data_IF_717778076401
#
_entry.id   IF_717778076401
#
_cell.length_a   1.000
_cell.length_b   1.000
_cell.length_c   1.000
_cell.angle_alpha   90.00
_cell.angle_beta   90.00
_cell.angle_gamma   90.00
#
_symmetry.space_group_name_H-M   'P 1'
#
loop_
_entity.id
_entity.type
_entity.pdbx_description
1 polymer ?
#
# COMPACT_ATOMS: atom_id res chain seq x y z
N UNK A 1 -35.64 28.15 1.24
CA UNK A 1 -34.94 28.33 1.85
C UNK A 1 -34.30 27.75 2.49
N UNK A 2 -34.97 26.48 3.38
CA UNK A 2 -35.02 25.60 4.03
C UNK A 2 -34.87 24.22 3.52
N UNK A 3 -35.55 24.16 2.45
CA UNK A 3 -35.21 22.30 1.44
C UNK A 3 -33.85 22.85 0.77
N UNK A 4 -33.24 23.83 0.40
CA UNK A 4 -32.45 24.18 -0.09
C UNK A 4 -31.09 23.84 0.76
N UNK A 5 -30.79 24.12 2.02
CA UNK A 5 -30.03 23.87 3.31
C UNK A 5 -29.81 22.25 3.57
N UNK A 6 -30.99 21.57 3.40
CA UNK A 6 -31.12 19.92 3.66
C UNK A 6 -30.68 19.19 2.37
N UNK A 7 -30.84 19.72 1.41
CA UNK A 7 -29.74 19.10 -0.02
C UNK A 7 -28.80 19.41 0.17
N UNK A 8 -27.95 20.74 0.53
CA UNK A 8 -26.59 20.62 0.94
C UNK A 8 -25.69 19.86 1.90
N UNK A 9 -26.70 19.80 3.14
CA UNK A 9 -25.77 18.62 3.66
C UNK A 9 -25.91 17.45 3.42
N UNK A 10 -27.17 17.01 3.09
CA UNK A 10 -26.89 15.32 2.32
C UNK A 10 -26.10 15.59 1.33
N UNK A 11 -25.27 15.94 0.75
CA UNK A 11 -24.23 16.13 -0.06
C UNK A 11 -22.95 15.89 0.39
N UNK A 12 -22.61 17.18 1.69
CA UNK A 12 -21.50 16.85 2.31
C UNK A 12 -21.65 15.11 3.18
N UNK A 13 -22.36 15.12 3.77
CA UNK A 13 -22.07 13.58 4.54
C UNK A 13 -21.81 12.52 3.56
N UNK A 14 -22.20 12.56 2.02
CA UNK A 14 -21.94 11.66 1.69
C UNK A 14 -20.64 11.39 0.86
N UNK A 15 -19.90 12.66 1.25
CA UNK A 15 -18.57 12.83 0.33
C UNK A 15 -17.49 12.51 1.80
N UNK A 16 -18.26 12.39 2.94
CA UNK A 16 -17.41 12.19 4.33
C UNK A 16 -17.61 10.37 4.18
N UNK A 17 -18.65 9.63 4.13
CA UNK A 17 -19.08 8.41 3.88
C UNK A 17 -18.21 7.92 2.93
N UNK A 18 -17.97 8.67 1.75
CA UNK A 18 -17.00 7.83 0.41
C UNK A 18 -15.57 7.80 0.86
N UNK A 19 -15.30 9.03 1.55
CA UNK A 19 -13.45 9.38 1.80
C UNK A 19 -13.41 7.98 3.37
N UNK A 20 -14.29 7.78 4.20
CA UNK A 20 -13.90 6.97 4.75
C UNK A 20 -13.71 5.27 4.47
N UNK A 21 -14.85 5.15 3.79
CA UNK A 21 -14.95 4.03 2.98
C UNK A 21 -13.66 3.96 1.81
N UNK A 22 -13.19 4.55 1.33
CA UNK A 22 -11.61 4.19 0.61
C UNK A 22 -10.58 4.11 1.27
N UNK A 23 -10.02 4.73 2.20
CA UNK A 23 -9.07 5.36 3.47
C UNK A 23 -9.69 3.19 3.97
N UNK A 24 -9.97 3.35 4.28
CA UNK A 24 -10.38 1.40 4.63
C UNK A 24 -10.08 0.35 3.63
N UNK A 25 -10.66 0.88 2.69
CA UNK A 25 -9.99 -0.14 1.49
C UNK A 25 -8.57 -0.04 1.37
N UNK A 26 -8.12 0.66 1.39
CA UNK A 26 -6.36 0.98 1.37
C UNK A 26 -5.60 0.41 3.06
N UNK A 27 -6.30 0.26 3.64
CA UNK A 27 -5.87 -0.14 5.07
C UNK A 27 -5.99 -1.64 5.06
N UNK A 28 -7.17 -2.34 4.25
CA UNK A 28 -7.28 -3.53 3.88
C UNK A 28 -6.07 -4.03 2.99
N UNK A 29 -6.43 -3.65 1.74
CA UNK A 29 -5.27 -3.68 0.81
C UNK A 29 -3.76 -3.85 1.79
N UNK A 30 -2.80 -2.77 2.78
CA UNK A 30 -1.98 -3.00 3.76
C UNK A 30 -2.21 -4.27 4.14
N UNK A 31 -3.05 -4.12 4.78
CA UNK A 31 -3.33 -6.09 5.93
C UNK A 31 -2.87 -6.88 4.97
N UNK A 32 -3.64 -7.30 3.89
CA UNK A 32 -3.42 -8.32 2.51
C UNK A 32 -1.61 -8.07 2.59
N UNK A 33 -1.21 -7.00 2.15
CA UNK A 33 0.58 -7.86 2.45
C UNK A 33 0.85 -8.16 3.34
N UNK A 34 0.46 -7.76 4.81
CA UNK A 34 1.07 -8.72 5.65
C UNK A 34 0.59 -9.56 5.83
N UNK A 35 -0.68 -9.70 6.04
CA UNK A 35 -1.13 -11.35 5.54
C UNK A 35 -0.05 -12.29 4.82
N UNK A 36 -0.35 -12.25 3.80
CA UNK A 36 0.51 -12.68 2.18
C UNK A 36 2.25 -13.15 2.71
N UNK A 37 3.06 -11.64 2.82
CA UNK A 37 3.95 -11.64 3.61
C UNK A 37 4.17 -12.91 4.78
N UNK A 38 3.51 -12.74 5.86
CA UNK A 38 3.31 -13.67 6.81
C UNK A 38 3.48 -15.46 6.59
N UNK A 39 2.54 -15.61 5.61
CA UNK A 39 2.45 -17.07 5.34
C UNK A 39 3.66 -17.59 4.25
N UNK A 40 4.85 -16.56 3.54
CA UNK A 40 5.59 -16.55 2.62
C UNK A 40 5.01 -16.53 1.31
N UNK A 41 3.94 -15.68 0.91
CA UNK A 41 3.35 -15.61 -0.27
C UNK A 41 4.07 -14.14 -0.62
N UNK A 42 5.35 -14.35 -1.60
CA UNK A 42 5.30 -12.94 -2.05
C UNK A 42 4.46 -12.32 -2.96
N UNK A 43 3.79 -13.45 -3.94
CA UNK A 43 2.95 -13.36 -5.16
C UNK A 43 1.93 -12.90 -4.27
N UNK A 44 1.19 -12.99 -3.53
CA UNK A 44 0.31 -12.36 -2.85
C UNK A 44 0.52 -10.94 -2.43
N UNK A 45 1.18 -10.59 -1.91
CA UNK A 45 2.20 -9.71 -1.15
C UNK A 45 2.09 -8.51 -2.74
N UNK A 46 3.00 -8.92 -3.81
CA UNK A 46 2.84 -8.43 -4.71
C UNK A 46 1.46 -8.11 -5.69
N UNK A 47 -0.03 -9.14 -5.23
CA UNK A 47 -0.66 -8.54 -5.73
C UNK A 47 -1.64 -6.97 -5.64
N UNK A 48 -0.93 -6.22 -4.43
CA UNK A 48 -1.80 -5.39 -4.05
C UNK A 48 -1.12 -4.32 -4.99
N UNK A 49 0.40 -4.31 -5.76
CA UNK A 49 0.90 -3.23 -6.29
C UNK A 49 0.49 -3.61 -7.84
N UNK A 50 0.33 -2.50 -8.73
CA UNK A 50 -0.44 -2.48 -9.94
C UNK A 50 0.83 -3.09 -10.98
N UNK A 51 0.33 -4.24 -11.77
CA UNK A 51 0.39 -5.18 -12.27
C UNK A 51 0.96 -4.70 -13.61
N UNK A 52 2.20 -4.08 -14.40
CA UNK A 52 2.60 -3.14 -15.00
C UNK A 52 3.92 -2.41 -14.90
N UNK A 53 4.12 -2.34 -16.26
CA UNK A 53 6.35 -2.17 -16.23
C UNK A 53 6.40 -0.49 -15.76
N UNK A 54 5.57 0.61 -15.50
CA UNK A 54 5.26 1.55 -15.05
C UNK A 54 5.41 1.58 -13.60
N UNK A 55 5.11 0.49 -12.93
CA UNK A 55 5.17 0.82 -11.66
C UNK A 55 7.10 1.22 -10.98
N UNK A 56 6.67 2.08 -9.90
CA UNK A 56 7.64 2.47 -9.39
C UNK A 56 8.41 1.62 -7.93
N UNK A 57 9.27 1.19 -7.83
CA UNK A 57 9.68 0.97 -6.57
C UNK A 57 11.53 1.79 -6.29
N UNK A 58 11.42 2.13 -5.41
CA UNK A 58 12.49 2.67 -5.25
C UNK A 58 13.32 2.52 -3.70
N UNK A 59 14.09 1.55 -3.51
CA UNK A 59 14.92 1.11 -2.55
C UNK A 59 16.19 1.27 -2.30
N UNK A 60 16.71 0.95 -1.19
CA UNK A 60 18.16 0.94 -1.22
C UNK A 60 19.36 1.02 -2.06
N UNK A 61 18.73 0.25 -3.12
CA UNK A 61 19.25 -0.28 -4.82
C UNK A 61 19.30 0.79 -5.52
N UNK A 62 18.38 1.94 -5.39
CA UNK A 62 18.04 2.61 -5.95
C UNK A 62 16.52 2.85 -6.76
N UNK A 63 16.30 3.43 -7.98
CA UNK A 63 15.19 3.02 -8.84
C UNK A 63 15.27 1.69 -9.49
N UNK A 64 14.13 0.54 -9.13
CA UNK A 64 13.74 -0.20 -10.06
C UNK A 64 11.93 -0.11 -10.63
N UNK A 65 11.55 -0.58 -11.89
CA UNK A 65 10.51 -0.35 -12.50
C UNK A 65 10.20 -1.53 -12.70
N UNK A 66 8.73 -1.77 -13.18
CA UNK A 66 7.54 -2.80 -13.34
C UNK A 66 7.74 -3.78 -12.10
N UNK A 67 6.51 -4.14 -12.53
CA UNK A 67 5.86 -5.21 -11.48
C UNK A 67 6.87 -6.84 -11.67
N UNK A 68 7.09 -7.01 -12.48
CA UNK A 68 8.23 -8.00 -12.80
C UNK A 68 9.39 -8.26 -12.58
N UNK A 69 10.02 -6.76 -12.56
CA UNK A 69 11.35 -7.06 -11.84
C UNK A 69 11.16 -6.77 -10.28
N UNK A 70 10.25 -5.61 -9.79
CA UNK A 70 10.16 -6.11 -8.32
C UNK A 70 9.91 -7.34 -7.55
N UNK A 71 8.89 -8.11 -8.69
CA UNK A 71 8.59 -9.21 -7.87
C UNK A 71 10.05 -10.01 -7.67
N UNK A 72 11.06 -10.07 -9.05
CA UNK A 72 11.99 -11.10 -8.85
C UNK A 72 13.29 -10.35 -7.74
N UNK A 73 13.05 -9.37 -7.48
CA UNK A 73 13.98 -8.22 -6.88
C UNK A 73 13.62 -8.92 -5.05
N UNK A 74 11.98 -9.02 -4.89
CA UNK A 74 11.83 -10.07 -3.74
C UNK A 74 11.79 -11.37 -3.38
N UNK A 75 12.02 -11.78 -4.51
CA UNK A 75 12.55 -13.01 -4.32
C UNK A 75 14.24 -13.64 -4.37
N UNK A 76 14.69 -12.62 -4.33
CA UNK A 76 16.16 -12.68 -4.70
C UNK A 76 16.64 -12.46 -2.88
N UNK A 77 16.04 -11.26 -2.68
CA UNK A 77 15.99 -10.52 -1.46
C UNK A 77 15.68 -11.26 -0.55
N UNK A 78 14.78 -12.12 -0.65
CA UNK A 78 14.07 -13.29 0.90
C UNK A 78 13.90 -14.32 -0.39
N UNK A 79 14.58 -14.93 0.26
CA UNK A 79 14.82 -16.42 -0.74
C UNK A 79 14.09 -17.46 0.02
N UNK A 80 13.96 -17.28 1.57
CA UNK A 80 13.22 -17.93 2.38
C UNK A 80 12.52 -17.30 3.57
N UNK A 81 11.64 -18.38 4.57
CA UNK A 81 11.50 -17.87 5.64
C UNK A 81 11.53 -17.35 6.70
N UNK A 82 13.05 -17.33 6.84
CA UNK A 82 14.14 -16.82 7.44
C UNK A 82 14.53 -15.42 7.39
N UNK A 83 14.79 -15.49 5.83
CA UNK A 83 14.91 -14.11 5.47
C UNK A 83 13.75 -13.22 5.41
N UNK A 84 13.03 -13.65 5.22
CA UNK A 84 11.10 -12.90 5.06
C UNK A 84 11.36 -12.54 6.35
N UNK A 85 10.92 -13.62 7.82
CA UNK A 85 10.29 -12.98 8.94
C UNK A 85 9.15 -12.55 8.93
N UNK A 86 8.91 -11.93 9.88
CA UNK A 86 7.46 -11.73 10.24
C UNK A 86 7.38 -9.99 10.04
N UNK A 87 6.35 -9.27 8.84
CA UNK A 87 6.01 -8.33 8.58
C UNK A 87 5.19 -7.35 9.38
N UNK A 88 5.46 -6.67 9.98
CA UNK A 88 4.32 -5.58 10.61
C UNK A 88 4.54 -4.15 10.20
N UNK A 89 3.03 -3.06 9.71
CA UNK A 89 3.23 -2.58 9.36
C UNK A 89 2.63 -1.16 10.84
N UNK A 90 3.58 0.26 10.77
CA UNK A 90 2.74 0.97 11.55
C UNK A 90 2.33 2.32 10.40
N UNK A 91 1.17 2.67 10.06
CA UNK A 91 0.28 3.67 9.36
C UNK A 91 -0.12 4.64 9.75
N UNK A 92 1.18 5.66 9.87
CA UNK A 92 1.30 7.42 10.03
C UNK A 92 0.25 7.83 9.77
N UNK A 93 0.07 7.48 8.57
CA UNK A 93 -0.41 8.56 7.45
C UNK A 93 -1.19 8.10 6.42
N UNK A 94 -2.55 8.21 6.18
CA UNK A 94 -3.25 7.58 4.80
C UNK A 94 -3.63 9.21 4.28
N UNK A 95 -3.50 9.57 3.34
CA UNK A 95 -3.95 11.11 2.77
C UNK A 95 -4.55 11.29 1.28
N UNK A 96 -5.99 11.23 1.25
CA UNK A 96 -6.59 11.76 -0.04
C UNK A 96 -5.82 12.49 -0.99
N UNK A 97 -5.57 12.50 -2.10
CA UNK A 97 -5.36 13.40 -3.06
C UNK A 97 -6.18 13.73 -3.86
N UNK A 98 -6.67 12.94 -4.65
CA UNK A 98 -7.91 13.21 -5.32
C UNK A 98 -9.32 11.64 -5.07
N UNK A 99 -9.73 11.90 -5.71
CA UNK A 99 -11.12 10.63 -6.29
C UNK A 99 -10.07 9.57 -6.19
N UNK A 100 -8.96 9.35 -7.06
CA UNK A 100 -8.16 8.32 -7.86
C UNK A 100 -7.09 7.84 -6.91
N UNK A 101 -6.20 8.97 -6.15
CA UNK A 101 -5.35 8.84 -5.96
C UNK A 101 -4.94 8.86 -4.08
N UNK A 102 -4.51 8.17 -3.06
CA UNK A 102 -4.19 8.02 -2.05
C UNK A 102 -2.82 8.42 -1.83
N UNK A 103 -2.03 9.02 -0.99
CA UNK A 103 -0.62 8.85 -0.40
C UNK A 103 -0.92 8.77 0.97
N UNK A 104 0.28 7.59 1.01
CA UNK A 104 0.68 6.57 2.56
C UNK A 104 1.54 6.76 2.87
N UNK A 105 1.68 6.89 4.41
CA UNK A 105 3.02 7.14 4.54
C UNK A 105 3.14 6.01 5.94
N UNK A 106 4.14 5.32 6.48
CA UNK A 106 4.30 4.07 7.32
C UNK A 106 5.89 3.83 7.74
N UNK A 107 6.04 2.91 9.05
CA UNK A 107 6.70 2.01 9.20
C UNK A 107 6.78 0.99 8.82
N UNK A 108 8.01 -0.11 8.00
CA UNK A 108 7.70 -1.49 8.60
C UNK A 108 8.62 -2.05 9.51
N UNK A 109 8.73 -2.91 9.61
CA UNK A 109 9.70 -4.09 10.48
C UNK A 109 9.33 -5.58 9.88
N UNK A 110 10.76 -6.14 9.59
CA UNK A 110 10.63 -7.35 9.59
C UNK A 110 11.42 -8.11 10.74
N UNK A 111 10.32 -8.88 11.79
CA UNK A 111 11.18 -9.55 12.62
C UNK A 111 11.40 -10.87 12.53
N UNK A 112 12.83 -10.78 12.49
CA UNK A 112 13.35 -12.19 11.69
C UNK A 112 14.71 -12.98 13.22
N UNK A 113 14.77 -14.16 12.81
CA UNK A 113 15.87 -14.94 14.01
C UNK A 113 17.06 -14.47 13.55
N UNK A 114 17.31 -14.09 12.17
CA UNK A 114 18.94 -13.84 11.91
C UNK A 114 19.15 -12.27 11.91
N UNK A 115 17.99 -11.47 12.78
CA UNK A 115 18.33 -10.43 12.85
C UNK A 115 17.19 -8.92 12.07
N UNK A 116 16.17 -8.00 12.89
CA UNK A 116 15.53 -7.35 12.66
C UNK A 116 15.71 -6.76 11.62
N UNK A 117 14.95 -6.08 10.73
CA UNK A 117 15.01 -5.14 9.19
C UNK A 117 14.11 -4.08 9.72
N UNK A 118 14.09 -2.74 9.74
CA UNK A 118 12.82 -2.10 10.04
C UNK A 118 13.25 -0.14 8.88
N UNK A 119 12.43 -0.02 8.41
CA UNK A 119 12.10 1.63 7.79
C UNK A 119 11.46 2.42 7.66
N UNK A 120 11.47 3.15 6.74
CA UNK A 120 9.84 3.92 6.92
C UNK A 120 9.91 3.37 4.85
N UNK A 121 8.05 3.84 4.84
CA UNK A 121 7.64 3.70 3.65
C UNK A 121 6.95 5.15 3.08
N UNK A 122 6.61 5.33 2.01
CA UNK A 122 5.75 6.36 1.26
C UNK A 122 5.20 5.50 -0.19
N UNK A 123 3.83 5.54 -0.27
CA UNK A 123 3.35 5.00 -0.78
C UNK A 123 2.64 5.28 -1.88
N UNK A 124 2.20 5.73 -3.09
CA UNK A 124 1.27 6.36 -3.88
C UNK A 124 0.21 5.35 -3.97
N UNK A 125 -0.85 5.26 -4.00
CA UNK A 125 -1.86 4.54 -4.34
C UNK A 125 -3.06 5.10 -5.66
N UNK A 126 -3.14 4.33 -6.30
CA UNK A 126 -4.23 4.77 -7.78
C UNK A 126 -5.54 3.88 -7.59
N UNK A 127 -6.61 4.23 -7.79
CA UNK A 127 -7.55 3.64 -8.16
C UNK A 127 -7.93 2.95 -9.59
N UNK A 128 -7.65 1.76 -10.02
CA UNK A 128 -7.78 1.51 -11.45
C UNK A 128 -8.89 0.20 -11.33
N UNK A 129 -9.72 0.58 -12.26
CA UNK A 129 -10.73 -0.41 -12.33
C UNK A 129 -11.81 -0.69 -11.15
N UNK A 130 -12.11 0.40 -10.09
CA UNK A 130 -12.43 -0.07 -9.12
C UNK A 130 -11.90 -0.39 -7.89
N UNK A 131 -10.65 -0.75 -8.05
CA UNK A 131 -9.69 -1.18 -7.00
C UNK A 131 -8.25 -0.38 -6.96
N UNK A 132 -7.56 -0.49 -5.30
CA UNK A 132 -6.62 0.28 -5.57
C UNK A 132 -5.41 -0.63 -5.15
N UNK A 133 -4.67 0.09 -5.72
CA UNK A 133 -3.09 -0.24 -6.35
C UNK A 133 -2.10 0.85 -5.83
N UNK A 134 -1.14 -0.07 -5.31
CA UNK A 134 0.38 0.62 -5.02
C UNK A 134 0.62 0.91 -6.86
N UNK A 135 1.08 2.07 -6.84
CA UNK A 135 1.70 2.77 -8.54
C UNK A 135 3.32 3.29 -7.93
N UNK A 136 3.54 3.66 -6.76
CA UNK A 136 4.81 3.49 -6.94
C UNK A 136 5.56 3.58 -5.45
N UNK A 137 5.83 2.84 -4.62
CA UNK A 137 6.63 2.49 -3.35
C UNK A 137 8.09 3.27 -3.43
N UNK A 138 8.39 4.08 -1.72
CA UNK A 138 9.46 4.34 -1.57
C UNK A 138 9.95 4.00 -0.37
N UNK A 139 10.74 3.37 -0.18
CA UNK A 139 11.19 2.45 1.10
C UNK A 139 12.43 2.57 1.58
N UNK A 140 13.10 2.91 2.42
CA UNK A 140 14.06 3.21 3.42
C UNK A 140 15.06 2.20 4.43
#
# INVERSE_FOLDING_TARGET
>A
MKKFLVFILLILSANTYAQSGNESLIRQRLKQQTESWNRGDIEGFMETYWKNDSLLFIGNSGVNRGWQNTLNNYRKGYPDTAAMGKLSFDIIMVKKLSSKYYYVVGKWMLTRSIGNLSGHYDLLFKKIKGRWYIIADHSS
#
